data_IF_928392259970
#
_entry.id   IF_928392259970
#
_cell.length_a   1.000
_cell.length_b   1.000
_cell.length_c   1.000
_cell.angle_alpha   90.00
_cell.angle_beta   90.00
_cell.angle_gamma   90.00
#
_symmetry.space_group_name_H-M   'P 1'
#
loop_
_entity.id
_entity.type
_entity.pdbx_description
1 polymer ?
#
# COMPACT_ATOMS: atom_id res chain seq x y z
N UNK A 1 -15.25 -2.43 -20.33
CA UNK A 1 -13.89 -3.47 -20.11
C UNK A 1 -14.26 -4.62 -19.73
N UNK A 2 -13.27 -5.06 -20.59
CA UNK A 2 -13.18 -6.78 -20.67
C UNK A 2 -11.96 -7.66 -19.33
N UNK A 3 -12.69 -8.25 -19.23
CA UNK A 3 -12.10 -9.46 -17.83
C UNK A 3 -11.28 -10.05 -18.65
N UNK A 4 -10.79 -10.43 -20.09
CA UNK A 4 -9.99 -11.02 -20.77
C UNK A 4 -8.60 -10.29 -20.66
N UNK A 5 -8.98 -8.66 -20.78
CA UNK A 5 -7.68 -7.34 -20.96
C UNK A 5 -7.34 -7.91 -19.50
N UNK A 6 -7.38 -7.94 -18.15
CA UNK A 6 -7.47 -8.17 -16.79
C UNK A 6 -6.58 -9.20 -16.99
N UNK A 7 -7.34 -10.10 -17.06
CA UNK A 7 -6.27 -11.63 -16.65
C UNK A 7 -5.02 -11.11 -17.79
N UNK A 8 -5.06 -11.01 -19.46
CA UNK A 8 -4.10 -10.51 -19.99
C UNK A 8 -2.93 -10.24 -19.65
N UNK A 9 -3.17 -8.90 -18.26
CA UNK A 9 -2.52 -8.27 -17.58
C UNK A 9 -1.72 -8.66 -15.97
N UNK A 10 -2.05 -9.87 -15.94
CA UNK A 10 -1.57 -10.80 -14.59
C UNK A 10 -2.86 -10.40 -13.20
N UNK A 11 -3.65 -9.64 -13.18
CA UNK A 11 -4.41 -9.12 -12.76
C UNK A 11 -5.35 -10.37 -12.56
N UNK A 12 -5.70 -11.87 -12.98
CA UNK A 12 -6.33 -12.68 -13.00
C UNK A 12 -6.84 -12.97 -11.28
N UNK A 13 -6.15 -12.76 -10.54
CA UNK A 13 -6.49 -13.12 -8.87
C UNK A 13 -7.34 -11.95 -8.15
N UNK A 14 -7.39 -11.34 -9.19
CA UNK A 14 -8.01 -9.84 -8.58
C UNK A 14 -9.52 -9.33 -9.30
N UNK A 15 -8.95 -10.09 -10.75
CA UNK A 15 -10.19 -9.57 -11.66
C UNK A 15 -11.63 -9.03 -11.19
N UNK A 16 -12.18 -10.65 -10.45
CA UNK A 16 -13.30 -10.82 -10.19
C UNK A 16 -13.72 -9.60 -8.56
N UNK A 17 -12.79 -9.48 -7.98
CA UNK A 17 -13.10 -8.73 -7.16
C UNK A 17 -13.03 -7.20 -7.03
N UNK A 18 -12.17 -6.62 -8.35
CA UNK A 18 -12.01 -5.41 -8.71
C UNK A 18 -13.85 -5.27 -9.40
N UNK A 19 -13.95 -6.59 -10.25
CA UNK A 19 -15.30 -5.92 -10.91
C UNK A 19 -16.51 -5.90 -10.23
N UNK A 20 -16.85 -7.17 -9.29
CA UNK A 20 -17.70 -7.04 -8.24
C UNK A 20 -17.52 -5.45 -7.54
N UNK A 21 -16.71 -5.10 -7.33
CA UNK A 21 -16.17 -3.70 -6.27
C UNK A 21 -16.42 -2.85 -7.37
N UNK A 22 -16.37 -2.49 -8.71
CA UNK A 22 -16.80 -1.56 -9.82
C UNK A 22 -18.36 -1.63 -9.97
N UNK A 23 -19.24 -2.92 -10.47
CA UNK A 23 -20.72 -2.81 -10.24
C UNK A 23 -21.19 -2.42 -8.72
N UNK A 24 -20.80 -2.68 -7.80
CA UNK A 24 -21.08 -1.71 -6.83
C UNK A 24 -21.35 -0.89 -6.28
N UNK A 25 -20.16 -0.10 -7.07
CA UNK A 25 -19.79 1.44 -7.36
C UNK A 25 -20.80 2.15 -8.03
N UNK A 26 -20.96 1.22 -9.46
CA UNK A 26 -21.45 1.54 -10.66
C UNK A 26 -22.82 1.81 -10.12
N UNK A 27 -23.63 1.02 -9.32
CA UNK A 27 -25.25 1.01 -8.58
C UNK A 27 -25.43 2.11 -7.90
N UNK A 28 -24.65 2.72 -6.85
CA UNK A 28 -24.39 3.43 -6.06
C UNK A 28 -24.21 4.87 -6.86
N UNK A 29 -23.64 4.86 -7.97
CA UNK A 29 -23.57 6.15 -8.75
C UNK A 29 -22.93 7.23 -8.13
N UNK A 30 -21.91 7.30 -7.26
CA UNK A 30 -21.62 8.10 -6.51
C UNK A 30 -21.50 9.66 -7.49
N UNK A 31 -21.34 10.43 -6.80
CA UNK A 31 -21.14 12.28 -7.89
C UNK A 31 -19.41 12.30 -7.68
N UNK A 32 -19.31 13.35 -8.08
CA UNK A 32 -17.79 13.58 -8.27
C UNK A 32 -17.43 13.99 -6.91
N UNK A 33 -18.10 14.59 -5.94
CA UNK A 33 -17.13 14.83 -4.85
C UNK A 33 -17.88 13.37 -3.75
N UNK A 34 -18.70 13.18 -3.57
CA UNK A 34 -18.74 11.14 -2.81
C UNK A 34 -17.46 10.69 -3.43
N UNK A 35 -16.84 10.94 -4.92
CA UNK A 35 -15.69 10.24 -5.01
C UNK A 35 -14.84 10.51 -4.69
N UNK A 36 -14.61 11.71 -4.56
CA UNK A 36 -13.54 12.60 -3.72
C UNK A 36 -13.46 12.30 -2.07
N UNK A 37 -14.71 12.47 -2.04
CA UNK A 37 -14.31 12.31 -0.28
C UNK A 37 -14.16 10.62 0.02
N UNK A 38 -14.72 9.41 -1.03
CA UNK A 38 -14.44 8.33 -0.98
C UNK A 38 -12.74 7.93 -0.83
N UNK A 39 -11.96 8.84 -1.60
CA UNK A 39 -10.87 8.78 -1.88
C UNK A 39 -9.80 9.37 -1.04
N UNK A 40 -10.96 10.45 -0.20
CA UNK A 40 -9.79 11.13 0.76
C UNK A 40 -9.81 10.02 1.65
N UNK A 41 -11.16 9.43 2.36
CA UNK A 41 -11.12 8.32 3.49
C UNK A 41 -10.14 7.16 2.93
N UNK A 42 -9.81 6.71 1.74
CA UNK A 42 -8.98 5.37 1.40
C UNK A 42 -7.23 6.69 1.63
N UNK A 43 -6.95 7.71 0.81
CA UNK A 43 -6.12 8.26 1.35
C UNK A 43 -5.31 8.26 2.17
N UNK A 44 -5.79 8.34 3.58
CA UNK A 44 -5.86 8.77 5.16
C UNK A 44 -6.05 7.51 5.91
N UNK A 45 -6.04 6.22 5.12
CA UNK A 45 -6.06 5.03 5.60
C UNK A 45 -5.25 4.92 6.74
N UNK A 46 -5.12 3.74 7.79
CA UNK A 46 -3.90 3.50 8.70
C UNK A 46 -3.31 2.59 8.07
N UNK A 47 -1.70 2.25 8.07
CA UNK A 47 -1.08 1.44 7.15
C UNK A 47 0.36 1.40 7.90
N UNK A 48 1.13 0.24 8.14
CA UNK A 48 1.92 -0.61 9.01
C UNK A 48 2.95 0.53 9.03
N UNK A 49 3.67 1.19 9.87
CA UNK A 49 4.56 2.10 9.55
C UNK A 49 4.87 3.66 9.69
N UNK A 50 3.33 4.17 10.37
CA UNK A 50 3.31 5.33 10.39
C UNK A 50 3.78 5.74 11.53
N UNK A 51 4.44 6.91 11.59
CA UNK A 51 5.16 7.21 12.84
C UNK A 51 4.08 7.88 13.44
N UNK A 52 2.63 8.61 13.23
CA UNK A 52 1.62 9.71 13.40
C UNK A 52 0.46 8.46 12.83
N UNK A 53 -0.04 7.65 13.28
CA UNK A 53 -1.06 6.85 12.88
C UNK A 53 -2.60 7.75 13.43
N UNK A 54 -2.27 7.95 15.08
CA UNK A 54 -3.15 8.98 15.42
C UNK A 54 -4.06 9.88 14.96
N UNK A 55 -2.96 10.79 14.24
CA UNK A 55 -3.25 11.91 13.45
C UNK A 55 -4.01 12.09 12.14
N UNK A 56 -3.44 10.54 11.58
CA UNK A 56 -4.16 10.35 10.11
C UNK A 56 -5.74 9.39 10.55
N UNK A 57 -5.48 8.47 11.60
CA UNK A 57 -7.23 8.09 12.06
C UNK A 57 -8.36 10.18 12.14
N UNK A 58 -7.50 10.73 12.76
CA UNK A 58 -8.74 11.36 13.31
C UNK A 58 -8.74 12.68 12.34
N UNK A 59 -7.82 12.84 11.06
CA UNK A 59 -8.24 12.55 9.35
C UNK A 59 -9.21 12.11 8.81
N UNK A 60 -9.43 11.20 8.91
CA UNK A 60 -9.99 10.45 8.25
C UNK A 60 -11.59 9.98 8.59
N UNK A 61 -11.45 10.03 10.08
CA UNK A 61 -12.76 10.62 10.76
C UNK A 61 -13.52 11.89 10.21
N UNK A 62 -12.65 12.68 9.85
CA UNK A 62 -13.16 14.18 9.58
C UNK A 62 -14.08 14.17 7.73
N UNK A 63 -13.00 13.76 7.07
CA UNK A 63 -13.89 13.04 6.09
C UNK A 63 -14.84 12.12 5.78
N UNK A 64 -14.91 10.96 6.69
CA UNK A 64 -16.19 9.79 6.94
C UNK A 64 -16.95 10.71 7.38
N UNK A 65 -17.16 11.77 8.52
CA UNK A 65 -18.22 12.43 8.60
C UNK A 65 -19.05 13.50 7.78
N UNK A 66 -17.62 14.07 6.97
CA UNK A 66 -18.37 14.55 6.10
C UNK A 66 -19.14 14.25 4.90
N UNK A 67 -18.33 13.23 4.39
CA UNK A 67 -19.37 11.75 3.58
C UNK A 67 -20.92 11.47 3.84
N UNK A 68 -20.72 11.39 5.43
CA UNK A 68 -22.36 11.32 5.79
C UNK A 68 -23.06 12.37 5.64
N UNK A 69 -22.30 13.77 6.50
CA UNK A 69 -23.24 14.94 5.99
C UNK A 69 -23.51 14.87 4.45
N UNK A 70 -22.71 14.69 3.94
CA UNK A 70 -23.13 15.46 2.68
C UNK A 70 -23.92 14.56 2.00
N UNK A 71 -23.92 13.19 2.17
CA UNK A 71 -25.26 12.11 1.30
C UNK A 71 -26.29 12.34 2.12
N UNK A 72 -26.55 12.67 3.30
CA UNK A 72 -27.63 13.01 4.21
C UNK A 72 -28.31 14.39 3.59
N UNK A 73 -27.84 15.37 3.24
CA UNK A 73 -28.29 16.99 3.40
C UNK A 73 -28.89 16.52 1.19
N UNK A 74 -27.99 15.68 0.61
CA UNK A 74 -28.27 15.65 -0.97
C UNK A 74 -29.04 13.99 -1.34
N UNK A 75 -29.35 13.56 -0.47
CA UNK A 75 -30.26 12.17 -0.54
C UNK A 75 -31.30 11.62 0.86
N UNK A 76 -31.56 12.66 1.22
CA UNK A 76 -32.22 12.48 2.83
C UNK A 76 -33.11 11.22 2.72
N UNK A 77 -34.01 10.99 1.35
CA UNK A 77 -34.69 9.75 1.45
C UNK A 77 -34.28 8.19 1.27
N UNK A 78 -32.76 8.28 1.29
CA UNK A 78 -31.64 7.14 1.25
C UNK A 78 -30.65 6.99 1.66
N UNK A 79 -31.17 6.92 3.26
CA UNK A 79 -30.85 6.44 4.70
C UNK A 79 -29.36 5.39 4.92
N UNK A 80 -29.46 4.07 3.95
CA UNK A 80 -28.82 3.43 3.49
C UNK A 80 -27.51 3.27 2.67
N UNK A 81 -27.72 4.56 2.05
CA UNK A 81 -26.87 4.64 1.24
C UNK A 81 -25.53 4.98 1.65
N UNK A 82 -25.20 5.58 2.79
CA UNK A 82 -24.04 5.64 3.60
C UNK A 82 -23.09 4.27 3.69
N UNK A 83 -24.45 3.07 4.33
CA UNK A 83 -23.87 1.83 4.57
C UNK A 83 -23.74 1.36 3.15
N UNK A 84 -23.50 1.48 2.30
CA UNK A 84 -23.63 0.98 1.05
C UNK A 84 -22.02 1.25 0.59
N UNK A 85 -21.54 2.65 1.07
CA UNK A 85 -20.26 3.36 0.60
C UNK A 85 -19.66 2.48 1.77
N UNK A 86 -19.65 2.85 2.62
CA UNK A 86 -19.21 2.01 3.85
C UNK A 86 -18.79 0.33 3.77
N UNK A 87 -19.40 -0.46 3.15
CA UNK A 87 -19.40 -1.48 3.04
C UNK A 87 -18.33 -1.96 1.64
N UNK A 88 -18.48 -0.84 0.66
CA UNK A 88 -17.44 -0.65 -0.31
C UNK A 88 -15.73 -0.10 -0.05
N UNK A 89 -15.91 0.76 0.72
CA UNK A 89 -14.89 0.78 1.69
C UNK A 89 -14.22 -0.26 2.58
N UNK A 90 -14.94 -0.93 2.79
CA UNK A 90 -14.47 -2.19 3.96
C UNK A 90 -13.91 -2.97 3.43
N UNK A 91 -15.20 -3.38 2.26
CA UNK A 91 -14.28 -4.03 0.90
C UNK A 91 -13.02 -4.41 0.50
N UNK A 92 -12.71 -3.06 0.52
CA UNK A 92 -11.43 -2.11 -0.31
C UNK A 92 -10.13 -2.46 0.46
N UNK A 93 -10.66 -2.09 2.01
CA UNK A 93 -9.70 -2.38 2.90
C UNK A 93 -9.28 -3.88 3.27
N UNK A 94 -10.15 -4.75 3.03
CA UNK A 94 -9.77 -5.77 3.44
C UNK A 94 -8.74 -7.10 2.37
N UNK A 95 -9.30 -6.78 1.29
CA UNK A 95 -8.67 -7.10 -0.01
C UNK A 95 -7.32 -6.22 -0.40
N UNK A 96 -6.95 -5.12 0.09
CA UNK A 96 -5.80 -4.27 0.20
C UNK A 96 -4.83 -5.25 1.43
N UNK A 97 -5.70 -5.54 2.68
CA UNK A 97 -4.91 -6.23 3.74
C UNK A 97 -4.74 -7.44 3.35
N UNK A 98 -5.09 -8.16 2.68
CA UNK A 98 -5.16 -9.84 2.05
C UNK A 98 -4.06 -9.44 1.24
N UNK A 99 -4.26 -8.76 0.54
CA UNK A 99 -2.95 -8.74 -0.52
C UNK A 99 -1.54 -8.01 -0.58
N UNK A 100 -1.62 -7.66 0.55
CA UNK A 100 -0.84 -6.45 0.63
C UNK A 100 1.07 -7.32 1.45
N UNK A 101 0.12 -8.74 2.03
CA UNK A 101 1.20 -9.54 3.00
C UNK A 101 1.71 -10.73 1.96
N UNK A 102 0.74 -10.32 0.87
CA UNK A 102 1.60 -11.55 0.15
C UNK A 102 3.11 -12.09 -0.14
N UNK A 103 3.87 -12.95 0.18
CA UNK A 103 5.23 -12.69 -0.10
C UNK A 103 5.35 -13.39 -1.32
N UNK A 104 4.55 -13.33 -2.12
CA UNK A 104 3.81 -13.79 -3.78
C UNK A 104 4.38 -12.78 -4.83
N UNK A 105 5.14 -12.01 -4.38
CA UNK A 105 5.88 -11.17 -5.58
C UNK A 105 7.19 -12.41 -5.53
N UNK A 106 7.20 -12.68 -7.01
CA UNK A 106 8.95 -13.41 -7.20
C UNK A 106 9.74 -12.06 -7.49
N UNK A 107 9.36 -10.95 -8.07
CA UNK A 107 9.94 -9.36 -7.57
C UNK A 107 10.31 -9.45 -6.26
N UNK A 108 9.57 -9.38 -4.96
CA UNK A 108 10.11 -9.18 -3.98
C UNK A 108 11.90 -9.51 -4.05
N UNK A 109 12.78 -8.75 -4.75
CA UNK A 109 13.99 -8.74 -4.92
C UNK A 109 14.68 -7.40 -4.29
N UNK A 110 13.80 -6.51 -3.26
CA UNK A 110 14.36 -5.63 -2.92
C UNK A 110 14.92 -6.34 -1.73
N UNK A 111 14.86 -7.51 -0.70
CA UNK A 111 15.72 -8.31 -0.06
C UNK A 111 17.32 -8.76 -0.75
N UNK A 112 17.09 -8.62 -1.57
CA UNK A 112 18.07 -8.67 -2.48
C UNK A 112 19.63 -7.26 -2.19
N UNK A 113 18.73 -6.17 -1.63
CA UNK A 113 19.39 -4.67 -1.62
C UNK A 113 20.35 -5.51 -0.48
N UNK A 114 20.40 -6.18 0.54
CA UNK A 114 21.44 -6.57 2.02
C UNK A 114 22.74 -7.26 1.17
N UNK A 115 22.61 -7.41 -0.28
CA UNK A 115 24.07 -7.81 -1.39
C UNK A 115 25.22 -7.16 -0.77
N UNK A 116 26.08 -7.60 -0.28
CA UNK A 116 27.10 -6.51 0.44
C UNK A 116 27.91 -7.21 -1.21
N UNK A 117 28.17 -5.86 -1.74
CA UNK A 117 28.47 -6.24 -2.97
C UNK A 117 29.54 -6.73 -2.59
N UNK A 118 30.42 -7.94 -3.77
CA UNK A 118 31.25 -9.08 -3.53
C UNK A 118 32.52 -8.11 -3.11
N UNK A 119 32.97 -6.28 -3.36
CA UNK A 119 33.90 -6.14 -3.50
C UNK A 119 34.03 -5.25 -2.14
N UNK A 120 32.84 -5.56 -0.92
CA UNK A 120 32.98 -4.87 0.58
C UNK A 120 33.65 -6.61 1.16
N UNK A 121 33.18 -7.85 0.75
CA UNK A 121 33.88 -8.93 1.39
C UNK A 121 34.97 -9.56 0.74
N UNK A 122 35.39 -8.84 -0.99
CA UNK A 122 37.09 -8.69 -1.09
C UNK A 122 38.02 -7.75 -0.39
N UNK A 123 37.42 -6.29 0.08
CA UNK A 123 38.12 -5.52 0.90
C UNK A 123 38.23 -5.69 2.12
N UNK A 124 37.24 -6.52 2.42
CA UNK A 124 37.39 -7.12 3.92
C UNK A 124 38.45 -8.32 4.19
N UNK A 125 38.35 -9.19 3.01
CA UNK A 125 39.56 -9.87 2.79
C UNK A 125 41.09 -9.28 2.75
N UNK A 126 41.16 -8.67 1.77
CA UNK A 126 42.33 -7.64 1.54
C UNK A 126 42.92 -7.14 3.27
N UNK A 127 42.01 -6.50 4.14
CA UNK A 127 42.26 -5.67 4.98
C UNK A 127 43.05 -6.20 6.07
N UNK A 128 41.85 -8.28 6.38
CA UNK A 128 42.47 -9.36 7.22
C UNK A 128 43.85 -9.95 6.55
N UNK A 129 43.86 -9.96 5.27
CA UNK A 129 45.19 -10.55 4.91
C UNK A 129 46.57 -9.62 4.70
N UNK A 130 46.86 -8.05 4.89
CA UNK A 130 47.37 -7.45 5.01
C UNK A 130 47.35 -6.64 6.63
N UNK A 131 46.84 -7.48 7.05
CA UNK A 131 46.90 -7.32 8.88
C UNK A 131 48.41 -7.50 9.36
N UNK A 132 49.36 -9.15 8.40
CA UNK A 132 50.51 -9.09 8.93
C UNK A 132 51.92 -8.28 8.53
N UNK A 133 51.61 -7.63 7.01
CA UNK A 133 52.80 -7.32 6.40
C UNK A 133 53.16 -5.73 6.40
N UNK A 134 52.66 -4.77 7.44
CA UNK A 134 53.08 -3.81 8.33
C UNK A 134 53.95 -3.47 9.06
N UNK A 135 54.49 -5.01 9.77
CA UNK A 135 55.92 -5.31 10.76
C UNK A 135 57.38 -5.05 9.96
N UNK A 136 57.42 -4.33 8.63
CA UNK A 136 58.54 -3.88 8.21
C UNK A 136 58.97 -2.26 8.03
N UNK A 137 58.89 -1.86 8.91
CA UNK A 137 60.02 -0.49 9.24
C UNK A 137 60.78 -1.00 10.46
N UNK A 138 61.64 -1.57 10.43
CA UNK A 138 62.81 -1.69 11.04
C UNK A 138 63.29 0.00 11.45
N UNK A 139 63.04 0.46 12.18
CA UNK A 139 64.05 1.54 12.90
C UNK A 139 65.57 1.14 13.09
N UNK A 140 66.43 1.52 12.42
CA UNK A 140 67.80 1.42 12.50
C UNK A 140 68.44 2.75 12.35
N UNK A 141 68.73 2.88 13.60
CA UNK A 141 69.86 4.33 13.92
C UNK A 141 71.17 3.77 13.77
#
# INVERSE_FOLDING_TARGET
YDLQKYCEAGMAPFADFVFELAQRLAEVAPDPAEMLLMEAVIAFSERPGLLDARRIEETQEIYMEALQQYIDVKRPRNSTLIHRYLSILSDLRRFCLEHVDSPTSPNSDYDCFLDVKPEKAMLEQIMQQRGEQFSAYHITR
#
